data_IF_854560750513
#
_entry.id   IF_854560750513
#
_cell.length_a   1.000
_cell.length_b   1.000
_cell.length_c   1.000
_cell.angle_alpha   90.00
_cell.angle_beta   90.00
_cell.angle_gamma   90.00
#
_symmetry.space_group_name_H-M   'P 1'
#
loop_
_entity.id
_entity.type
_entity.pdbx_description
1 polymer ?
#
# COMPACT_ATOMS: atom_id res chain seq x y z
N UNK A 1 26.18 21.17 14.55
CA UNK A 1 26.73 20.38 13.88
C UNK A 1 25.85 20.52 12.46
N UNK A 2 26.67 20.95 11.46
CA UNK A 2 26.23 21.15 10.21
C UNK A 2 25.12 19.67 9.52
N UNK A 3 24.61 19.26 8.87
CA UNK A 3 24.42 17.95 8.79
C UNK A 3 25.18 17.49 7.25
N UNK A 4 25.92 16.43 7.34
CA UNK A 4 26.46 16.01 5.60
C UNK A 4 26.28 16.25 4.56
N UNK A 5 26.42 16.68 3.38
CA UNK A 5 25.82 16.67 2.67
C UNK A 5 26.26 15.93 1.58
N UNK A 6 25.40 14.55 2.00
CA UNK A 6 25.71 13.34 1.35
C UNK A 6 25.02 13.34 -0.11
N UNK A 7 25.39 12.53 -1.21
CA UNK A 7 24.42 12.15 -2.43
C UNK A 7 23.32 12.61 -2.03
N UNK A 8 22.35 13.91 -3.49
CA UNK A 8 21.33 14.08 -3.51
C UNK A 8 20.63 12.42 -3.78
N UNK A 9 19.44 12.53 -3.05
CA UNK A 9 18.32 11.51 -3.31
C UNK A 9 17.40 11.44 -4.75
N UNK A 10 17.56 10.69 -5.60
CA UNK A 10 17.09 11.25 -7.04
C UNK A 10 15.16 11.18 -6.61
N UNK A 11 14.43 10.21 -6.09
CA UNK A 11 13.02 10.48 -5.43
C UNK A 11 13.23 11.25 -4.39
N UNK A 12 12.14 12.77 -4.84
CA UNK A 12 11.83 13.76 -3.63
C UNK A 12 10.49 13.08 -2.96
N UNK A 13 10.06 13.56 -1.93
CA UNK A 13 9.08 13.76 -0.87
C UNK A 13 7.58 13.54 -2.04
N UNK A 14 7.64 14.27 -2.76
CA UNK A 14 6.25 14.44 -4.06
C UNK A 14 6.52 13.11 -4.70
N UNK A 15 7.23 12.75 -4.79
CA UNK A 15 7.35 11.09 -5.72
C UNK A 15 7.14 9.91 -4.76
N UNK A 16 7.61 10.00 -3.64
CA UNK A 16 7.50 8.88 -2.86
C UNK A 16 5.65 9.18 -2.65
N UNK A 17 5.46 9.82 -2.10
CA UNK A 17 3.74 10.11 -2.06
C UNK A 17 3.08 9.57 -3.16
N UNK A 18 3.82 10.31 -4.45
CA UNK A 18 3.22 9.27 -5.89
C UNK A 18 2.96 7.90 -5.81
N UNK A 19 4.41 7.01 -5.44
CA UNK A 19 4.66 5.72 -5.45
C UNK A 19 3.67 5.42 -4.32
N UNK A 20 3.55 5.80 -3.20
CA UNK A 20 2.16 4.98 -2.01
C UNK A 20 1.14 5.09 -2.84
N UNK A 21 0.44 6.55 -3.09
CA UNK A 21 -0.67 6.54 -3.92
C UNK A 21 -1.41 5.62 -4.68
N UNK A 22 0.10 5.40 -6.04
CA UNK A 22 -0.39 4.25 -6.51
C UNK A 22 -0.65 2.75 -6.26
N UNK A 23 -0.26 2.89 -4.98
CA UNK A 23 -0.29 1.52 -4.30
C UNK A 23 -1.62 1.15 -3.77
N UNK A 24 -1.91 2.67 -2.71
CA UNK A 24 -3.06 2.35 -2.18
C UNK A 24 -4.23 3.17 -2.15
N UNK A 25 -4.40 3.78 -3.43
CA UNK A 25 -5.36 4.31 -4.05
C UNK A 25 -5.59 3.64 -5.36
N UNK A 26 -4.83 3.94 -6.39
CA UNK A 26 -4.91 3.05 -7.60
C UNK A 26 -4.60 1.48 -7.38
N UNK A 27 -4.43 0.71 -6.73
CA UNK A 27 -4.38 -0.69 -6.32
C UNK A 27 -2.98 -1.01 -7.33
N UNK A 28 -2.36 -0.42 -7.96
CA UNK A 28 -1.10 -1.00 -8.36
C UNK A 28 -0.28 -2.08 -7.92
N UNK A 29 -0.12 -3.36 -8.53
CA UNK A 29 -0.04 -4.47 -7.61
C UNK A 29 1.64 -4.45 -7.08
N UNK A 30 2.66 -4.12 -7.72
CA UNK A 30 4.12 -4.28 -7.62
C UNK A 30 4.89 -2.85 -8.24
N UNK A 31 6.24 -3.02 -7.42
CA UNK A 31 6.78 -1.70 -7.48
C UNK A 31 7.31 -1.81 -8.86
N UNK A 32 7.27 -2.99 -9.84
CA UNK A 32 7.63 -2.68 -10.98
C UNK A 32 6.45 -2.33 -12.22
N UNK A 33 5.09 -2.07 -11.65
CA UNK A 33 3.96 -1.68 -12.36
C UNK A 33 4.11 0.27 -11.83
N UNK A 34 4.61 0.05 -10.55
CA UNK A 34 4.48 1.17 -9.50
C UNK A 34 5.95 2.42 -10.02
N UNK A 35 7.16 1.93 -10.75
CA UNK A 35 8.10 2.33 -11.79
C UNK A 35 7.71 2.55 -13.27
N UNK A 36 6.91 1.57 -13.88
CA UNK A 36 6.45 2.32 -15.32
C UNK A 36 5.18 3.40 -14.58
N UNK A 37 4.94 3.43 -14.24
CA UNK A 37 3.74 4.36 -13.15
C UNK A 37 4.65 6.12 -13.60
N UNK A 38 5.58 5.87 -13.09
CA UNK A 38 6.35 6.58 -12.86
C UNK A 38 6.95 7.62 -13.84
N UNK A 39 7.40 6.46 -14.62
CA UNK A 39 8.25 6.83 -16.06
C UNK A 39 7.35 7.37 -16.66
N UNK A 40 5.68 6.75 -17.02
CA UNK A 40 5.15 7.27 -18.02
C UNK A 40 4.37 8.19 -17.56
N UNK A 41 3.79 8.84 -15.98
CA UNK A 41 3.44 9.97 -15.30
C UNK A 41 4.26 11.07 -15.39
N UNK A 42 5.54 11.16 -14.86
CA UNK A 42 5.99 11.91 -14.27
C UNK A 42 7.49 12.20 -15.51
N UNK A 43 7.71 11.26 -16.17
CA UNK A 43 9.17 11.16 -16.94
C UNK A 43 9.97 10.77 -16.18
N UNK A 44 10.51 10.19 -15.25
CA UNK A 44 10.69 10.16 -13.81
C UNK A 44 11.26 8.60 -14.21
N UNK A 45 12.57 8.23 -14.48
CA UNK A 45 13.28 7.02 -14.85
C UNK A 45 14.18 6.41 -13.44
N UNK A 46 13.78 5.81 -12.51
CA UNK A 46 14.35 5.20 -11.51
C UNK A 46 14.04 3.60 -11.56
N UNK A 47 15.65 2.71 -11.29
CA UNK A 47 15.66 1.49 -10.92
C UNK A 47 14.23 1.15 -10.03
N UNK A 48 13.73 0.11 -9.91
CA UNK A 48 12.87 -0.73 -9.51
C UNK A 48 13.13 -0.63 -8.00
N UNK A 49 14.04 -0.85 -7.57
CA UNK A 49 14.43 -1.45 -6.09
C UNK A 49 14.51 0.29 -5.33
N UNK A 50 14.67 1.49 -5.95
CA UNK A 50 14.78 2.58 -5.07
C UNK A 50 13.38 2.67 -4.64
N UNK A 51 12.14 2.67 -5.76
CA UNK A 51 10.78 1.77 -5.35
C UNK A 51 10.17 1.12 -4.63
N UNK A 52 11.13 0.15 -4.25
CA UNK A 52 11.08 -0.75 -3.27
C UNK A 52 11.48 -0.66 -2.27
N UNK A 53 12.24 0.61 -1.90
CA UNK A 53 12.89 0.85 -0.63
C UNK A 53 12.04 2.07 -0.18
N UNK A 54 11.48 2.65 -1.12
CA UNK A 54 10.43 4.34 -0.60
C UNK A 54 9.01 3.34 -0.31
N UNK A 55 8.59 2.17 -0.99
CA UNK A 55 7.55 1.77 -0.52
C UNK A 55 7.94 1.07 0.78
N UNK A 56 8.94 0.87 0.91
CA UNK A 56 9.31 0.08 2.54
C UNK A 56 9.05 0.73 3.89
N UNK A 57 10.03 1.90 3.48
CA UNK A 57 10.07 2.61 4.24
C UNK A 57 8.73 3.37 4.54
N UNK A 58 7.42 3.17 3.71
CA UNK A 58 6.39 3.67 4.27
C UNK A 58 5.18 2.86 4.59
N UNK A 59 5.77 1.80 4.79
CA UNK A 59 5.45 0.68 5.51
C UNK A 59 4.13 -0.67 4.60
N UNK A 60 4.97 -0.24 3.45
CA UNK A 60 4.20 -1.17 2.18
C UNK A 60 4.98 -2.28 1.99
N UNK A 61 4.54 -3.51 2.20
CA UNK A 61 5.84 -4.46 1.67
C UNK A 61 4.78 -5.85 0.88
N UNK A 62 5.35 -6.51 0.21
CA UNK A 62 4.43 -7.96 -0.29
C UNK A 62 4.11 -8.62 1.16
N UNK A 63 2.73 -8.98 1.40
CA UNK A 63 2.55 -10.08 2.38
C UNK A 63 1.58 -11.21 1.51
N UNK A 64 1.57 -11.94 2.36
CA UNK A 64 0.69 -13.14 1.42
C UNK A 64 -0.83 -13.12 2.47
N UNK A 65 -1.68 -13.10 1.42
CA UNK A 65 -3.27 -12.59 2.26
C UNK A 65 -3.43 -13.62 2.59
N UNK A 66 -4.05 -13.95 4.05
CA UNK A 66 -4.99 -15.08 4.37
C UNK A 66 -5.91 -15.32 3.59
N UNK A 67 -6.26 -16.55 3.81
CA UNK A 67 -7.45 -16.81 3.08
C UNK A 67 -8.43 -16.92 3.72
N UNK A 68 -9.45 -15.94 2.95
CA UNK A 68 -10.46 -15.75 3.75
C UNK A 68 -11.88 -16.73 3.13
N UNK A 69 -13.09 -17.42 3.67
CA UNK A 69 -13.55 -18.09 3.08
C UNK A 69 -14.55 -16.64 1.89
N UNK A 70 -15.46 -17.07 0.97
CA UNK A 70 -16.27 -16.36 0.20
C UNK A 70 -17.55 -16.32 0.97
N UNK A 71 -18.24 -15.20 1.69
CA UNK A 71 -19.15 -14.79 2.33
C UNK A 71 -20.60 -14.34 1.50
N UNK A 72 -21.52 -14.89 1.06
CA UNK A 72 -22.50 -14.59 0.39
C UNK A 72 -22.79 -13.07 1.21
N UNK A 73 -23.60 -12.08 0.26
CA UNK A 73 -24.03 -11.21 0.81
C UNK A 73 -25.01 -11.44 1.92
N UNK A 74 -26.18 -12.56 1.79
CA UNK A 74 -26.84 -12.83 2.75
C UNK A 74 -26.02 -13.40 4.17
N UNK A 75 -24.78 -14.04 4.08
CA UNK A 75 -24.23 -14.77 5.23
C UNK A 75 -23.82 -13.37 6.03
N UNK A 76 -23.33 -12.43 5.18
CA UNK A 76 -22.49 -11.18 6.05
C UNK A 76 -23.72 -10.41 6.76
N UNK A 77 -24.80 -10.30 6.19
CA UNK A 77 -26.14 -9.56 7.08
C UNK A 77 -26.50 -10.66 8.04
N UNK A 78 -26.74 -11.99 8.15
CA UNK A 78 -26.80 -12.37 9.37
C UNK A 78 -25.90 -12.31 10.06
N UNK A 79 -24.90 -12.63 9.56
CA UNK A 79 -23.54 -12.80 10.93
C UNK A 79 -23.17 -11.29 11.39
N UNK A 80 -23.29 -10.23 10.49
CA UNK A 80 -23.27 -9.03 11.25
C UNK A 80 -24.27 -8.64 12.27
N UNK A 81 -25.73 -9.03 12.04
CA UNK A 81 -27.37 -8.68 12.88
C UNK A 81 -26.94 -9.69 14.27
N UNK A 82 -26.71 -10.91 13.68
CA UNK A 82 -26.46 -11.72 15.12
C UNK A 82 -25.07 -11.49 16.05
N UNK A 83 -24.02 -10.71 15.64
CA UNK A 83 -22.99 -10.43 16.44
C UNK A 83 -23.37 -9.13 17.08
N UNK A 84 -24.17 -8.08 16.57
CA UNK A 84 -24.90 -6.65 17.17
C UNK A 84 -26.04 -7.01 17.90
N UNK A 85 -26.68 -7.96 18.22
CA UNK A 85 -27.60 -8.81 18.58
C UNK A 85 -27.13 -9.12 20.43
N UNK A 86 -25.73 -9.92 20.02
CA UNK A 86 -25.55 -10.58 21.33
C UNK A 86 -24.29 -9.99 21.51
N UNK A 87 -24.01 -8.74 21.08
CA UNK A 87 -22.70 -7.94 21.41
C UNK A 87 -22.42 -8.01 23.20
N UNK A 88 -23.41 -8.10 23.67
CA UNK A 88 -23.25 -8.14 25.36
C UNK A 88 -23.51 -9.49 25.99
N UNK A 89 -24.07 -10.12 25.02
CA UNK A 89 -23.42 -11.89 25.18
C UNK A 89 -22.76 -12.21 26.63
N UNK A 90 -23.02 -12.22 27.91
CA UNK A 90 -22.20 -13.02 28.56
C UNK A 90 -22.88 -14.74 29.07
N UNK A 91 -21.27 -15.44 28.87
CA UNK A 91 -22.01 -16.53 29.54
C UNK A 91 -22.25 -17.20 30.94
#
# INVERSE_FOLDING_TARGET
MKPNRGRRKVLFAADKRYCVRQVTKNRVPSAVKVTECLENDIGKKVGVETVRRALRKAGLGAIEKPKKPLLSAKNIRNRRSWCITHKDWTI
#
